data_IF_956892598184
#
_entry.id   IF_956892598184
#
_cell.length_a   1.000
_cell.length_b   1.000
_cell.length_c   1.000
_cell.angle_alpha   90.00
_cell.angle_beta   90.00
_cell.angle_gamma   90.00
#
_symmetry.space_group_name_H-M   'P 1'
#
loop_
_entity.id
_entity.type
_entity.pdbx_description
1 polymer ?
#
# COMPACT_ATOMS: atom_id res chain seq x y z
N UNK A 1 -27.33 14.25 40.00
CA UNK A 1 -26.01 13.34 40.82
C UNK A 1 -25.66 12.08 40.42
N UNK A 2 -24.95 11.85 38.95
CA UNK A 2 -24.22 10.27 38.56
C UNK A 2 -22.80 10.57 38.86
N UNK A 3 -22.39 10.33 40.23
CA UNK A 3 -21.09 10.21 40.16
C UNK A 3 -20.39 9.45 38.82
N UNK A 4 -19.78 9.69 37.49
CA UNK A 4 -18.57 9.56 36.60
C UNK A 4 -18.07 8.81 37.57
N UNK A 5 -17.66 7.86 37.24
CA UNK A 5 -16.12 7.17 37.92
C UNK A 5 -15.17 7.54 36.41
N UNK A 6 -13.87 7.44 36.37
CA UNK A 6 -12.78 7.72 35.65
C UNK A 6 -12.75 6.36 35.05
N UNK A 7 -12.10 7.05 33.38
CA UNK A 7 -12.26 5.91 33.12
C UNK A 7 -10.84 5.73 33.15
N UNK A 8 -10.80 4.42 33.65
CA UNK A 8 -9.10 3.46 33.92
C UNK A 8 -8.06 3.96 32.96
N UNK A 9 -6.94 4.65 32.93
CA UNK A 9 -6.03 4.71 32.07
C UNK A 9 -5.33 3.47 32.04
N UNK A 10 -5.26 3.03 30.92
CA UNK A 10 -4.70 1.32 30.48
C UNK A 10 -3.34 2.01 29.78
N UNK A 11 -2.18 2.15 30.84
CA UNK A 11 -1.43 2.47 30.19
C UNK A 11 -0.54 1.07 30.35
N UNK A 12 -1.02 -0.14 30.68
CA UNK A 12 -0.20 -1.63 31.37
C UNK A 12 -0.04 -2.51 29.98
N UNK A 13 -0.45 -2.44 28.55
CA UNK A 13 -1.02 -3.68 27.38
C UNK A 13 -0.43 -2.98 26.23
N UNK A 14 0.33 -2.08 26.40
CA UNK A 14 0.86 -1.76 24.54
C UNK A 14 2.17 -2.58 24.05
N UNK A 15 2.94 -2.79 24.74
CA UNK A 15 4.10 -3.20 24.43
C UNK A 15 4.12 -4.77 23.51
N UNK A 16 3.26 -5.31 23.88
CA UNK A 16 3.29 -6.42 23.22
C UNK A 16 2.65 -7.47 21.80
N UNK A 17 2.08 -5.77 21.44
CA UNK A 17 1.25 -5.64 19.93
C UNK A 17 2.27 -5.32 19.58
N UNK A 18 3.32 -4.09 19.30
CA UNK A 18 4.46 -3.77 18.29
C UNK A 18 4.97 -4.11 18.45
N UNK A 19 6.08 -4.86 18.73
CA UNK A 19 7.12 -6.10 18.93
C UNK A 19 6.72 -6.88 17.38
N UNK A 20 5.89 -7.51 17.18
CA UNK A 20 5.71 -8.09 16.11
C UNK A 20 5.80 -7.42 14.95
N UNK A 21 5.09 -6.43 14.78
CA UNK A 21 5.36 -5.88 13.61
C UNK A 21 7.22 -5.63 13.69
N UNK A 22 8.08 -4.70 14.49
CA UNK A 22 9.28 -4.89 14.41
C UNK A 22 9.78 -5.71 14.00
N UNK A 23 9.54 -6.88 14.64
CA UNK A 23 10.20 -8.74 14.24
C UNK A 23 9.25 -9.14 12.69
N UNK A 24 7.98 -8.87 12.50
CA UNK A 24 8.29 -8.76 10.96
C UNK A 24 9.03 -8.25 10.07
N UNK A 25 9.22 -6.77 10.33
CA UNK A 25 10.31 -6.15 9.43
C UNK A 25 11.52 -6.57 9.36
N UNK A 26 12.11 -7.32 10.43
CA UNK A 26 13.34 -7.86 10.45
C UNK A 26 13.27 -8.82 9.89
N UNK A 27 12.41 -10.00 9.48
CA UNK A 27 12.20 -10.95 8.81
C UNK A 27 12.04 -10.77 7.31
N UNK A 28 11.32 -10.00 7.00
CA UNK A 28 11.54 -9.73 5.77
C UNK A 28 13.12 -8.89 5.03
N UNK A 29 14.03 -8.09 5.99
CA UNK A 29 14.86 -7.50 6.14
C UNK A 29 15.60 -8.78 5.65
N UNK A 30 15.95 -9.88 6.70
CA UNK A 30 16.90 -11.34 6.50
C UNK A 30 16.75 -12.21 5.61
N UNK A 31 15.36 -12.05 5.15
CA UNK A 31 15.52 -12.88 4.31
C UNK A 31 15.22 -12.42 2.60
N UNK A 32 15.44 -11.18 2.43
CA UNK A 32 15.53 -10.07 1.72
C UNK A 32 16.14 -11.34 0.09
N UNK A 33 17.59 -11.47 0.25
CA UNK A 33 18.70 -12.14 -0.46
C UNK A 33 17.82 -13.63 -1.42
N UNK A 34 17.17 -14.13 0.08
CA UNK A 34 16.76 -15.63 -0.52
C UNK A 34 15.45 -15.06 -1.49
N UNK A 35 14.39 -14.45 -1.09
CA UNK A 35 13.47 -13.91 -1.69
C UNK A 35 13.61 -13.56 -3.40
N UNK A 36 14.87 -12.67 -3.23
CA UNK A 36 15.60 -12.35 -4.84
C UNK A 36 16.18 -13.13 -5.30
N UNK A 37 16.50 -14.23 -4.59
CA UNK A 37 17.17 -15.79 -5.64
C UNK A 37 16.11 -16.68 -6.17
N UNK A 38 14.94 -16.80 -5.68
CA UNK A 38 13.49 -17.12 -5.05
C UNK A 38 12.83 -16.77 -6.93
N UNK A 39 13.30 -15.14 -6.52
CA UNK A 39 12.24 -14.71 -7.94
C UNK A 39 13.43 -14.67 -9.27
N UNK A 40 14.63 -14.21 -9.11
CA UNK A 40 15.46 -14.35 -10.31
C UNK A 40 15.43 -16.02 -10.78
N UNK A 41 15.10 -17.36 -10.01
CA UNK A 41 15.26 -18.38 -10.72
C UNK A 41 13.20 -18.34 -11.16
N UNK A 42 12.48 -17.41 -10.97
CA UNK A 42 11.34 -17.51 -11.80
C UNK A 42 11.29 -16.51 -12.82
N UNK A 43 12.10 -15.58 -13.23
CA UNK A 43 12.40 -14.89 -14.05
C UNK A 43 12.80 -16.18 -15.06
N UNK A 44 14.12 -16.82 -14.68
CA UNK A 44 14.46 -17.29 -15.32
C UNK A 44 13.90 -18.52 -16.29
N UNK A 45 12.53 -19.19 -14.98
CA UNK A 45 11.78 -20.32 -15.93
C UNK A 45 10.70 -19.40 -16.77
N UNK A 46 10.46 -18.03 -16.69
CA UNK A 46 9.81 -17.32 -17.72
C UNK A 46 10.53 -17.03 -18.73
N UNK A 47 11.59 -16.83 -18.77
CA UNK A 47 12.55 -16.44 -19.68
C UNK A 47 12.51 -17.95 -20.93
N UNK A 48 13.18 -19.32 -20.15
CA UNK A 48 13.31 -20.45 -20.48
C UNK A 48 11.63 -20.79 -21.23
N UNK A 49 10.21 -20.32 -20.61
CA UNK A 49 9.36 -20.82 -21.38
C UNK A 49 9.26 -19.88 -22.89
N UNK A 50 9.41 -18.74 -22.80
CA UNK A 50 9.21 -18.27 -24.04
C UNK A 50 10.41 -18.20 -24.62
N UNK A 51 11.73 -19.12 -24.70
CA UNK A 51 13.13 -19.90 -25.70
C UNK A 51 12.40 -21.26 -25.92
N UNK A 52 11.46 -21.70 -25.34
CA UNK A 52 11.17 -23.23 -25.59
C UNK A 52 12.11 -24.32 -25.29
N UNK A 53 12.70 -24.07 -23.97
CA UNK A 53 13.39 -24.40 -23.82
C UNK A 53 13.51 -26.16 -23.27
N UNK A 54 13.89 -26.77 -23.29
CA UNK A 54 13.65 -28.54 -23.15
C UNK A 54 13.03 -28.83 -21.83
N UNK A 55 12.03 -29.73 -21.47
CA UNK A 55 11.17 -29.49 -19.97
C UNK A 55 12.56 -30.24 -18.79
N UNK A 56 13.35 -31.09 -19.29
CA UNK A 56 14.33 -30.89 -18.19
C UNK A 56 14.79 -29.82 -17.70
N UNK A 57 15.42 -29.01 -18.95
CA UNK A 57 16.37 -27.53 -18.16
C UNK A 57 15.20 -26.79 -17.06
N UNK A 58 14.14 -26.59 -17.56
CA UNK A 58 12.50 -25.85 -16.94
C UNK A 58 12.63 -26.67 -15.44
N UNK A 59 12.26 -28.41 -15.64
CA UNK A 59 12.11 -28.75 -14.45
C UNK A 59 13.47 -28.97 -12.96
N UNK A 60 14.56 -28.39 -13.79
CA UNK A 60 15.85 -28.41 -12.92
C UNK A 60 15.37 -26.93 -11.93
N UNK A 61 14.97 -25.63 -12.78
CA UNK A 61 15.05 -24.72 -12.25
C UNK A 61 13.95 -24.47 -11.38
N UNK A 62 13.05 -25.21 -11.64
CA UNK A 62 11.64 -25.46 -11.16
C UNK A 62 11.49 -25.94 -9.80
N UNK A 63 12.46 -26.97 -9.79
CA UNK A 63 12.97 -27.80 -8.37
C UNK A 63 14.05 -26.82 -7.22
N UNK A 64 15.29 -26.12 -8.28
CA UNK A 64 15.66 -24.89 -7.37
C UNK A 64 14.69 -23.60 -6.50
N UNK A 65 13.64 -23.50 -7.16
CA UNK A 65 12.90 -22.06 -7.21
C UNK A 65 11.96 -22.69 -5.85
N UNK A 66 11.67 -24.07 -6.16
CA UNK A 66 11.25 -24.67 -4.77
C UNK A 66 11.57 -24.65 -3.55
N UNK A 67 12.94 -25.32 -3.96
CA UNK A 67 13.86 -25.59 -2.95
C UNK A 67 14.11 -23.86 -1.86
N UNK A 68 14.47 -23.11 -2.83
CA UNK A 68 14.35 -21.51 -2.21
C UNK A 68 13.22 -20.92 -1.32
N UNK A 69 11.93 -21.50 -2.32
CA UNK A 69 11.18 -21.23 -1.30
C UNK A 69 10.30 -21.79 0.13
N UNK A 70 11.20 -23.61 -0.30
CA UNK A 70 11.31 -24.27 1.10
C UNK A 70 12.09 -23.34 2.25
N UNK A 71 13.43 -23.54 1.77
CA UNK A 71 14.46 -22.09 2.84
C UNK A 71 13.60 -21.18 3.15
N UNK A 72 12.67 -20.28 2.30
CA UNK A 72 11.71 -19.23 3.20
C UNK A 72 10.90 -19.23 3.97
N UNK A 73 10.10 -20.62 4.08
CA UNK A 73 9.50 -21.34 4.84
C UNK A 73 10.15 -21.96 6.26
N UNK A 74 10.75 -22.78 6.09
CA UNK A 74 11.90 -23.28 7.10
C UNK A 74 12.77 -21.83 7.78
N UNK A 75 13.09 -20.83 6.97
CA UNK A 75 13.90 -19.51 8.05
C UNK A 75 12.61 -19.18 9.07
N UNK A 76 11.17 -18.70 8.27
CA UNK A 76 10.06 -18.83 9.68
C UNK A 76 9.80 -19.52 10.21
N UNK A 77 9.91 -20.74 10.19
CA UNK A 77 8.95 -22.21 10.92
C UNK A 77 10.09 -23.11 11.52
N UNK A 78 11.29 -22.76 11.42
CA UNK A 78 12.80 -23.16 12.00
C UNK A 78 13.93 -22.46 12.81
N UNK A 79 13.92 -21.45 11.38
CA UNK A 79 15.53 -20.69 12.06
C UNK A 79 14.82 -19.41 12.77
N UNK A 80 13.71 -18.49 12.63
CA UNK A 80 12.91 -17.34 13.38
C UNK A 80 12.70 -18.46 14.79
N UNK A 81 13.31 -17.56 15.76
CA UNK A 81 13.67 -17.74 17.32
C UNK A 81 11.95 -18.32 18.12
N UNK A 82 11.22 -18.89 18.48
CA UNK A 82 10.08 -19.45 18.60
C UNK A 82 9.00 -17.94 19.17
N UNK A 83 10.10 -17.55 20.00
CA UNK A 83 9.39 -16.10 20.63
C UNK A 83 9.25 -15.33 19.54
N UNK A 84 10.05 -14.76 18.48
CA UNK A 84 10.41 -14.02 17.55
C UNK A 84 8.58 -14.89 16.65
N UNK A 85 8.67 -15.71 16.60
CA UNK A 85 7.52 -16.28 15.86
C UNK A 85 6.34 -16.09 16.06
N UNK A 86 5.92 -16.33 17.63
CA UNK A 86 4.94 -16.05 18.11
C UNK A 86 4.96 -14.66 18.18
N UNK A 87 5.35 -13.35 18.37
CA UNK A 87 5.17 -12.39 18.53
C UNK A 87 4.84 -12.07 16.69
N UNK A 88 5.54 -12.27 15.62
CA UNK A 88 4.86 -12.27 14.33
C UNK A 88 3.38 -12.49 14.62
N UNK A 89 3.29 -13.80 14.53
CA UNK A 89 2.02 -14.72 14.31
C UNK A 89 0.92 -13.69 15.07
N UNK A 90 1.23 -13.31 16.16
CA UNK A 90 0.40 -12.24 17.08
C UNK A 90 0.04 -10.88 16.76
N UNK A 91 0.77 -10.53 16.16
CA UNK A 91 0.77 -9.07 15.44
C UNK A 91 -0.19 -9.35 14.21
N UNK A 92 0.15 -10.47 13.06
CA UNK A 92 -1.07 -10.53 12.41
C UNK A 92 -2.11 -11.16 12.67
N UNK A 93 -2.43 -11.86 13.83
CA UNK A 93 -3.97 -12.37 14.45
C UNK A 93 -4.42 -10.84 14.93
N UNK A 94 -3.64 -10.06 15.52
CA UNK A 94 -4.12 -8.99 16.17
C UNK A 94 -4.82 -7.98 15.03
N UNK A 95 -4.09 -7.54 14.04
CA UNK A 95 -4.59 -6.82 12.92
C UNK A 95 -5.66 -7.31 12.07
N UNK A 96 -5.91 -8.99 11.88
CA UNK A 96 -6.60 -9.52 11.52
C UNK A 96 -8.22 -9.50 12.27
N UNK A 97 -7.99 -9.52 13.83
CA UNK A 97 -9.01 -9.29 14.60
C UNK A 97 -9.42 -7.55 14.62
N UNK A 98 -8.49 -7.29 14.28
CA UNK A 98 -9.14 -5.22 14.29
C UNK A 98 -9.57 -5.16 12.95
N UNK A 99 -8.95 -5.21 12.01
CA UNK A 99 -9.84 -5.48 10.78
C UNK A 99 -11.18 -5.97 11.21
N UNK A 100 -11.22 -7.16 11.04
CA UNK A 100 -12.60 -7.64 11.27
C UNK A 100 -13.61 -6.80 11.93
N UNK A 101 -12.69 -6.43 12.94
CA UNK A 101 -13.88 -5.34 14.22
C UNK A 101 -14.39 -4.27 14.16
N UNK A 102 -13.35 -3.57 13.10
CA UNK A 102 -13.31 -2.03 12.42
C UNK A 102 -14.16 -2.42 11.26
N UNK A 103 -14.26 -3.85 10.63
CA UNK A 103 -15.49 -3.93 9.44
C UNK A 103 -16.82 -4.04 9.72
N UNK A 104 -16.74 -5.32 10.79
CA UNK A 104 -18.00 -5.88 11.71
C UNK A 104 -18.54 -4.38 12.06
N UNK A 105 -18.11 -3.61 12.77
CA UNK A 105 -18.71 -2.32 13.48
C UNK A 105 -19.44 -1.13 11.98
N UNK A 106 -19.20 -1.57 11.03
CA UNK A 106 -19.93 -0.48 10.06
C UNK A 106 -20.92 -1.85 8.96
N UNK A 107 -20.31 -3.11 8.73
CA UNK A 107 -21.26 -4.05 7.88
C UNK A 107 -22.09 -4.80 8.68
N UNK A 108 -21.83 -4.79 10.32
CA UNK A 108 -22.66 -5.97 10.65
C UNK A 108 -24.11 -5.21 11.71
N UNK A 109 -23.89 -4.02 11.61
CA UNK A 109 -24.76 -2.97 12.65
C UNK A 109 -24.77 -1.46 12.14
N UNK A 110 -24.50 -1.08 11.13
CA UNK A 110 -25.06 0.30 10.62
C UNK A 110 -25.04 0.17 8.77
N UNK A 111 -24.28 -0.52 8.43
CA UNK A 111 -24.36 0.17 6.80
C UNK A 111 -23.93 -1.44 5.80
N UNK A 112 -25.03 -2.57 6.55
CA UNK A 112 -24.40 -4.19 5.73
C UNK A 112 -24.17 -4.42 4.02
N UNK A 113 -24.89 -2.65 2.98
CA UNK A 113 -24.83 -2.91 2.27
C UNK A 113 -23.73 -2.06 1.09
N UNK A 114 -22.97 -1.88 2.35
CA UNK A 114 -21.73 -0.57 1.50
C UNK A 114 -21.92 0.67 1.20
N UNK A 115 -23.10 1.39 1.83
CA UNK A 115 -23.82 2.33 0.36
C UNK A 115 -23.83 3.80 1.94
N UNK A 116 -22.91 3.65 3.06
CA UNK A 116 -22.35 4.61 3.70
C UNK A 116 -21.39 5.16 4.12
N UNK A 117 -21.27 4.52 5.62
CA UNK A 117 -19.99 4.63 6.21
C UNK A 117 -18.92 3.30 6.01
N UNK A 118 -19.53 2.36 5.45
CA UNK A 118 -18.88 1.93 5.24
C UNK A 118 -17.85 1.49 3.96
N UNK A 119 -17.97 2.52 3.27
CA UNK A 119 -17.31 3.40 2.10
C UNK A 119 -15.49 3.81 2.47
N UNK A 120 -16.00 3.73 3.58
CA UNK A 120 -14.46 4.36 4.47
C UNK A 120 -13.43 2.86 4.53
N UNK A 121 -13.92 1.83 4.17
CA UNK A 121 -12.76 0.35 3.39
C UNK A 121 -12.51 1.00 2.03
N UNK A 122 -13.35 1.86 1.32
CA UNK A 122 -13.16 1.90 0.43
C UNK A 122 -11.58 2.60 0.01
N UNK A 123 -11.07 3.17 0.67
CA UNK A 123 -10.14 4.52 0.31
C UNK A 123 -9.01 4.33 0.06
N UNK A 124 -8.95 4.96 -0.67
CA UNK A 124 -7.80 5.10 -2.08
C UNK A 124 -8.49 4.22 -3.36
N UNK A 125 -9.70 3.84 -3.12
CA UNK A 125 -10.09 2.35 -4.17
C UNK A 125 -10.16 3.18 -5.16
N UNK A 126 -10.75 4.17 -5.62
CA UNK A 126 -10.67 5.25 -7.01
C UNK A 126 -9.65 4.81 -7.99
N UNK A 127 -8.56 5.22 -7.64
CA UNK A 127 -7.64 5.57 -8.17
C UNK A 127 -7.07 3.99 -8.58
N UNK A 128 -6.86 3.24 -7.17
CA UNK A 128 -6.81 2.33 -7.50
C UNK A 128 -7.18 0.73 -8.16
N UNK A 129 -8.63 1.28 -8.48
CA UNK A 129 -9.48 0.09 -9.01
C UNK A 129 -8.62 1.11 -10.85
N UNK A 130 -9.22 1.98 -10.77
CA UNK A 130 -8.51 2.61 -12.15
C UNK A 130 -7.15 2.21 -12.71
N UNK A 131 -6.34 1.69 -11.94
CA UNK A 131 -4.61 1.97 -12.25
C UNK A 131 -4.91 -0.13 -12.65
N UNK A 132 -5.94 -0.66 -11.57
CA UNK A 132 -5.63 -2.51 -11.73
C UNK A 132 -5.89 -2.51 -12.73
N UNK A 133 -8.02 -2.63 -13.23
CA UNK A 133 -8.22 -2.16 -14.08
C UNK A 133 -7.41 -1.71 -15.72
N UNK A 134 -6.69 -0.38 -15.72
CA UNK A 134 -5.89 -0.30 -16.64
C UNK A 134 -4.36 -1.05 -16.98
N UNK A 135 -4.03 -1.71 -15.81
CA UNK A 135 -3.15 -3.10 -15.94
C UNK A 135 -3.73 -4.17 -16.66
N UNK A 136 -5.08 -4.64 -15.99
CA UNK A 136 -4.90 -5.62 -17.04
C UNK A 136 -5.62 -5.77 -18.32
N UNK A 137 -5.60 -4.32 -19.34
CA UNK A 137 -5.47 -4.27 -20.41
C UNK A 137 -4.13 -4.25 -20.68
N UNK A 138 -2.68 -3.62 -20.05
CA UNK A 138 -1.65 -3.82 -20.34
C UNK A 138 -1.01 -5.49 -20.59
N UNK A 139 -1.60 -5.98 -19.14
CA UNK A 139 -0.83 -7.37 -19.25
C UNK A 139 -1.21 -8.33 -20.47
N UNK A 140 -2.85 -8.03 -21.34
CA UNK A 140 -3.06 -8.77 -21.73
C UNK A 140 -2.11 -8.42 -23.31
N UNK A 141 -1.87 -7.30 -23.25
CA UNK A 141 -1.52 -6.16 -24.65
C UNK A 141 0.04 -6.96 -24.27
N UNK A 142 1.01 -7.33 -23.42
CA UNK A 142 2.27 -7.53 -22.91
C UNK A 142 2.23 -9.64 -23.28
N UNK A 143 1.07 -10.04 -22.92
CA UNK A 143 0.54 -11.48 -23.07
C UNK A 143 0.56 -11.37 -25.03
N UNK A 144 0.19 -10.49 -25.51
CA UNK A 144 -0.42 -11.03 -27.14
C UNK A 144 0.89 -10.46 -27.88
N UNK A 145 2.05 -9.71 -27.31
CA UNK A 145 3.26 -8.99 -27.55
C UNK A 145 4.36 -10.24 -27.36
N UNK A 146 4.22 -11.38 -26.57
CA UNK A 146 4.91 -12.36 -25.75
C UNK A 146 6.04 -11.89 -25.18
N UNK A 147 5.60 -10.63 -24.41
CA UNK A 147 6.51 -9.74 -23.23
C UNK A 147 6.14 -10.69 -22.02
N UNK A 148 7.36 -10.54 -21.29
CA UNK A 148 7.42 -10.85 -20.04
C UNK A 148 6.99 -9.49 -18.80
N UNK A 149 5.95 -9.82 -18.28
CA UNK A 149 5.73 -9.09 -17.42
C UNK A 149 5.62 -8.75 -15.70
N UNK A 150 6.05 -10.38 -15.53
CA UNK A 150 6.11 -10.71 -14.03
C UNK A 150 6.41 -9.81 -13.31
N UNK A 151 7.60 -9.04 -13.09
CA UNK A 151 8.21 -7.65 -12.17
C UNK A 151 6.46 -6.89 -12.59
N UNK A 152 5.69 -5.95 -13.28
CA UNK A 152 4.95 -5.68 -13.49
C UNK A 152 3.55 -6.19 -13.00
N UNK A 153 3.42 -7.15 -12.68
CA UNK A 153 2.34 -8.04 -12.02
C UNK A 153 2.32 -7.38 -10.65
N UNK A 154 0.91 -6.84 -10.76
CA UNK A 154 0.63 -6.37 -9.70
C UNK A 154 -0.57 -7.25 -8.60
N UNK A 155 -1.19 -7.20 -7.54
CA UNK A 155 -1.73 -7.31 -6.58
C UNK A 155 -2.79 -6.56 -6.58
N UNK A 156 -4.49 -6.63 -6.32
CA UNK A 156 -5.17 -5.39 -5.79
C UNK A 156 -5.10 -4.49 -4.45
N UNK A 157 -4.36 -5.11 -3.46
CA UNK A 157 -3.93 -4.54 -2.78
C UNK A 157 -2.12 -3.57 -2.91
N UNK A 158 -1.87 -4.23 -3.83
CA UNK A 158 -0.45 -3.38 -4.39
C UNK A 158 -0.53 -2.11 -5.20
N UNK A 159 -1.93 -2.15 -6.09
CA UNK A 159 -2.83 -1.47 -6.53
C UNK A 159 -3.37 0.06 -5.87
N UNK A 160 -4.09 -0.67 -4.78
CA UNK A 160 -4.75 0.27 -3.91
C UNK A 160 -3.77 0.72 -2.65
N UNK A 161 -2.46 0.29 -2.74
CA UNK A 161 -1.37 0.57 -1.80
C UNK A 161 -0.83 1.77 -2.55
N UNK A 162 -0.64 1.63 -3.55
CA UNK A 162 0.12 2.72 -4.58
C UNK A 162 -0.92 3.68 -4.50
N UNK A 163 -2.19 3.60 -4.64
CA UNK A 163 -3.20 4.84 -4.55
C UNK A 163 -3.12 5.16 -3.27
N UNK A 164 -3.43 5.01 -2.30
CA UNK A 164 -3.29 5.60 -0.70
C UNK A 164 -1.74 6.73 -0.83
N UNK A 165 -0.46 6.72 -1.57
CA UNK A 165 0.51 7.51 -1.30
C UNK A 165 -0.20 8.73 -2.48
N UNK A 166 -1.00 8.40 -3.69
CA UNK A 166 -1.50 9.56 -4.59
C UNK A 166 -2.66 9.92 -3.07
N UNK A 167 -3.58 9.54 -2.71
CA UNK A 167 -4.56 10.43 -1.93
C UNK A 167 -3.99 11.33 -0.48
N UNK A 168 -2.85 10.82 -0.38
CA UNK A 168 -2.22 11.48 0.82
C UNK A 168 -1.62 12.27 -0.06
N UNK A 169 -1.13 12.60 -1.13
CA UNK A 169 -0.13 13.76 -2.03
C UNK A 169 -1.35 14.87 -2.37
N UNK A 170 -2.63 14.81 -2.73
CA UNK A 170 -3.88 15.28 -3.05
C UNK A 170 -4.23 15.66 -2.10
N UNK A 171 -4.47 14.70 -0.91
CA UNK A 171 -4.70 15.24 0.78
C UNK A 171 -3.62 16.87 0.55
N UNK A 172 -2.69 16.59 0.85
CA UNK A 172 -1.52 17.70 1.18
C UNK A 172 -1.79 18.80 -0.08
N UNK A 173 -1.71 18.52 -1.65
CA UNK A 173 -2.16 19.77 -2.44
C UNK A 173 -3.28 20.71 -2.03
N UNK A 174 -3.75 20.25 -1.23
CA UNK A 174 -5.21 20.77 -1.05
C UNK A 174 -5.27 21.43 0.07
N UNK A 175 -3.96 21.19 0.98
CA UNK A 175 -3.65 22.01 2.45
C UNK A 175 -4.15 21.29 3.48
N UNK A 176 -4.73 19.82 3.55
CA UNK A 176 -5.09 19.07 4.38
C UNK A 176 -4.41 18.46 5.40
N UNK A 177 -3.58 17.53 4.45
CA UNK A 177 -2.31 16.87 5.27
C UNK A 177 -0.49 17.39 5.05
N UNK A 178 -0.29 17.80 6.12
CA UNK A 178 1.27 18.54 5.84
C UNK A 178 1.54 18.00 7.16
N UNK A 179 3.03 18.12 7.02
CA UNK A 179 4.33 18.15 8.17
C UNK A 179 4.17 16.69 8.91
N UNK A 180 4.00 16.40 9.65
CA UNK A 180 4.32 14.91 10.68
C UNK A 180 2.95 13.97 10.13
N UNK A 181 1.71 14.35 9.81
CA UNK A 181 0.98 13.87 9.62
C UNK A 181 0.85 13.47 7.77
N UNK A 182 1.38 14.35 7.75
CA UNK A 182 1.63 13.48 6.12
C UNK A 182 2.70 12.62 5.88
N UNK A 183 3.89 12.76 6.64
CA UNK A 183 5.38 12.16 6.84
C UNK A 183 4.90 10.73 7.90
N UNK A 184 3.86 10.52 8.47
CA UNK A 184 3.78 9.13 9.19
C UNK A 184 2.16 8.70 7.99
N UNK A 185 1.77 9.34 7.41
CA UNK A 185 0.88 8.88 6.47
C UNK A 185 1.62 7.60 5.48
N UNK A 186 2.59 8.69 4.83
CA UNK A 186 3.48 8.54 3.39
C UNK A 186 4.17 7.20 4.01
N UNK A 187 4.79 7.60 5.26
CA UNK A 187 5.60 6.26 5.87
C UNK A 187 5.07 5.42 5.82
N UNK A 188 3.99 5.12 6.25
CA UNK A 188 3.62 3.49 6.45
C UNK A 188 3.39 2.87 5.35
N UNK A 189 3.24 3.11 4.17
CA UNK A 189 3.77 2.52 2.83
C UNK A 189 5.21 2.36 2.34
N UNK A 190 5.80 3.81 2.29
CA UNK A 190 6.88 3.39 2.02
C UNK A 190 8.24 2.59 2.83
N UNK A 191 7.76 2.59 4.20
CA UNK A 191 8.54 1.55 5.04
C UNK A 191 8.51 0.26 4.30
N UNK A 192 7.53 -0.16 3.62
CA UNK A 192 6.73 -1.80 2.64
C UNK A 192 7.74 -1.50 1.21
N UNK A 193 7.97 -0.35 0.89
CA UNK A 193 8.61 -0.39 -0.44
C UNK A 193 9.99 -1.16 -0.75
N UNK A 194 10.68 -1.10 0.34
CA UNK A 194 12.05 -2.14 0.14
C UNK A 194 11.95 -3.39 -0.09
N UNK A 195 10.52 -3.93 0.42
CA UNK A 195 10.27 -5.18 0.23
C UNK A 195 9.41 -5.68 -0.81
N UNK A 196 9.54 -4.58 -1.53
CA UNK A 196 9.08 -5.27 -3.24
C UNK A 196 7.49 -4.24 -3.45
N UNK A 197 7.70 -3.06 -2.43
CA UNK A 197 5.99 -2.88 -2.35
C UNK A 197 5.22 -2.12 -2.69
N UNK A 198 5.09 -0.69 -2.80
CA UNK A 198 3.68 -0.21 -3.36
C UNK A 198 4.77 0.93 -4.40
N UNK A 199 5.62 0.40 -5.40
CA UNK A 199 6.70 1.02 -5.93
C UNK A 199 5.70 0.99 -7.92
N UNK A 200 5.89 2.25 -8.40
CA UNK A 200 5.51 2.50 -10.16
C UNK A 200 6.33 1.65 -10.90
N UNK A 201 7.61 1.79 -10.47
CA UNK A 201 8.99 1.69 -11.35
C UNK A 201 8.77 0.12 -12.69
N UNK A 202 8.35 -0.76 -11.64
CA UNK A 202 8.25 -1.86 -12.32
C UNK A 202 6.89 -1.81 -13.17
N UNK A 203 5.99 -1.13 -13.45
CA UNK A 203 4.72 -0.78 -14.26
C UNK A 203 5.16 -0.41 -14.93
N UNK A 204 6.14 1.01 -15.11
CA UNK A 204 6.60 1.48 -15.59
C UNK A 204 7.35 1.09 -16.84
N UNK A 205 7.98 0.52 -16.25
CA UNK A 205 9.30 -0.47 -17.11
C UNK A 205 8.05 -1.06 -18.41
N UNK A 206 7.34 -1.87 -17.89
CA UNK A 206 6.56 -2.16 -18.94
C UNK A 206 5.71 -1.59 -19.88
N UNK A 207 5.24 -0.63 -19.35
CA UNK A 207 4.76 0.87 -20.46
C UNK A 207 6.10 1.23 -21.36
N UNK A 208 6.92 1.59 -20.99
CA UNK A 208 8.02 1.73 -22.41
C UNK A 208 8.27 0.56 -23.04
N UNK A 209 7.79 -0.61 -22.52
CA UNK A 209 8.13 -1.77 -23.83
C UNK A 209 6.99 -1.67 -24.37
N UNK A 210 5.99 -1.45 -24.09
CA UNK A 210 4.60 -1.45 -24.66
C UNK A 210 4.47 -0.11 -25.58
N UNK A 211 5.45 0.94 -25.35
CA UNK A 211 4.99 2.06 -26.09
C UNK A 211 3.72 3.29 -25.33
N UNK A 212 3.53 2.76 -24.41
CA UNK A 212 2.54 3.24 -23.61
C UNK A 212 3.20 4.80 -23.02
N UNK A 213 2.58 5.76 -23.79
CA UNK A 213 2.59 7.35 -23.24
C UNK A 213 2.84 7.74 -21.99
N UNK A 214 2.77 8.54 -20.90
CA UNK A 214 1.95 9.26 -20.00
C UNK A 214 0.96 9.57 -20.06
N UNK A 215 0.54 9.87 -21.09
CA UNK A 215 -0.93 11.01 -21.58
C UNK A 215 -1.88 9.78 -21.78
N UNK A 216 -1.23 8.47 -22.22
CA UNK A 216 -2.22 7.24 -22.65
C UNK A 216 -2.60 6.25 -21.25
N UNK A 217 -1.69 6.22 -20.57
CA UNK A 217 -1.68 5.76 -19.33
C UNK A 217 -2.62 7.12 -18.21
N UNK A 218 -2.27 8.11 -18.32
CA UNK A 218 -3.49 8.95 -16.88
C UNK A 218 -5.04 9.03 -17.54
N UNK A 219 -4.81 9.23 -19.28
CA UNK A 219 -6.16 8.87 -19.49
C UNK A 219 -7.11 7.81 -19.66
N UNK A 220 -5.97 7.02 -19.72
CA UNK A 220 -7.10 5.24 -19.78
C UNK A 220 -7.07 4.93 -18.27
N UNK A 221 -6.61 5.22 -17.43
CA UNK A 221 -7.15 5.38 -15.80
C UNK A 221 -7.82 6.03 -15.42
N UNK A 222 -8.11 7.25 -15.84
CA UNK A 222 -9.04 7.87 -15.64
C UNK A 222 -10.48 8.20 -16.23
N UNK A 223 -10.56 7.23 -17.95
CA UNK A 223 -11.63 7.01 -18.02
C UNK A 223 -12.35 5.80 -16.97
N UNK A 224 -11.66 5.29 -16.33
CA UNK A 224 -12.36 4.04 -15.69
C UNK A 224 -12.80 4.72 -14.22
N UNK A 225 -11.97 5.62 -13.69
CA UNK A 225 -12.21 6.50 -12.76
C UNK A 225 -13.86 7.25 -13.43
N UNK A 226 -13.86 7.82 -14.34
CA UNK A 226 -15.19 8.09 -14.41
C UNK A 226 -16.48 7.60 -14.57
N UNK A 227 -15.99 6.36 -14.62
CA UNK A 227 -16.86 5.25 -14.27
C UNK A 227 -17.35 4.51 -13.15
N UNK A 228 -16.04 5.52 -12.10
CA UNK A 228 -16.74 4.55 -10.38
C UNK A 228 -17.99 4.84 -10.34
N UNK A 229 -18.55 4.14 -9.35
CA UNK A 229 -20.23 3.85 -8.83
C UNK A 229 -20.20 5.20 -7.89
N UNK A 230 -18.91 5.60 -7.16
CA UNK A 230 -19.27 6.26 -6.00
C UNK A 230 -19.88 7.94 -6.68
N UNK A 231 -19.36 8.12 -7.78
CA UNK A 231 -19.74 9.30 -8.45
C UNK A 231 -21.37 9.81 -8.11
N UNK A 232 -22.45 8.85 -8.09
CA UNK A 232 -23.86 8.65 -7.42
C UNK A 232 -24.32 9.40 -6.67
N UNK A 233 -22.75 9.61 -5.46
CA UNK A 233 -23.28 9.19 -3.91
C UNK A 233 -23.01 10.98 -3.78
N UNK A 234 -22.09 11.72 -4.42
CA UNK A 234 -22.32 13.18 -4.13
C UNK A 234 -22.23 14.30 -5.39
N UNK A 235 -22.32 15.68 -4.89
CA UNK A 235 -22.98 16.40 -6.31
C UNK A 235 -21.61 16.75 -7.14
N UNK A 236 -21.13 16.57 -8.01
CA UNK A 236 -19.72 16.64 -8.51
C UNK A 236 -20.11 17.23 -10.22
N UNK A 237 -19.31 17.98 -10.50
CA UNK A 237 -19.06 18.73 -11.30
C UNK A 237 -18.54 18.03 -12.29
N UNK A 238 -18.65 18.42 -13.64
CA UNK A 238 -18.22 17.54 -15.16
C UNK A 238 -16.81 16.91 -14.97
N UNK A 239 -16.03 17.95 -14.90
CA UNK A 239 -14.29 18.10 -14.79
C UNK A 239 -14.06 17.09 -13.37
N UNK A 240 -14.71 16.34 -12.54
CA UNK A 240 -14.44 16.04 -11.23
C UNK A 240 -14.84 14.93 -10.90
N UNK A 241 -14.03 14.02 -10.11
CA UNK A 241 -14.67 12.65 -9.78
C UNK A 241 -14.93 12.84 -7.77
N UNK A 242 -15.12 11.39 -7.43
CA UNK A 242 -14.87 11.61 -6.21
C UNK A 242 -13.89 10.80 -5.34
N UNK A 243 -13.04 10.96 -4.21
CA UNK A 243 -12.21 9.91 -3.65
C UNK A 243 -12.82 10.45 -2.40
N UNK A 244 -11.70 9.54 -1.47
CA UNK A 244 -11.55 9.62 0.02
C UNK A 244 -10.41 10.49 0.31
N UNK A 245 -10.79 11.33 1.00
CA UNK A 245 -8.94 12.11 1.24
C UNK A 245 -9.15 11.93 2.71
N UNK A 246 -7.35 12.33 3.25
CA UNK A 246 -7.63 12.15 5.14
C UNK A 246 -6.70 13.57 5.31
N UNK A 247 -7.12 14.10 6.26
CA UNK A 247 -7.09 15.12 7.00
C UNK A 247 -5.93 14.88 8.34
N UNK A 248 -5.03 16.11 8.65
CA UNK A 248 -4.28 16.17 9.61
C UNK A 248 -2.92 15.00 10.11
N UNK A 249 -3.65 13.66 10.02
CA UNK A 249 -3.05 12.33 10.51
C UNK A 249 -3.43 11.18 9.73
N UNK A 250 -3.01 10.35 9.39
CA UNK A 250 -3.58 9.00 9.22
C UNK A 250 -4.48 8.52 9.68
N UNK A 251 -5.55 8.33 9.45
CA UNK A 251 -7.10 7.13 9.98
C UNK A 251 -8.04 8.54 9.99
N UNK A 252 -7.98 9.76 9.88
CA UNK A 252 -8.67 10.76 10.01
C UNK A 252 -9.29 11.18 8.33
N UNK A 253 -10.26 10.60 7.98
CA UNK A 253 -10.81 11.43 6.79
C UNK A 253 -11.42 12.45 6.41
N UNK A 254 -11.31 13.12 5.66
CA UNK A 254 -12.20 14.60 5.68
C UNK A 254 -13.36 14.02 5.37
N UNK A 255 -14.05 14.74 5.65
CA UNK A 255 -15.77 14.82 5.71
C UNK A 255 -16.14 15.69 4.76
N UNK A 256 -17.34 15.24 3.75
CA UNK A 256 -17.92 16.49 2.65
C UNK A 256 -18.36 17.60 3.41
N UNK A 257 -18.48 18.40 2.70
CA UNK A 257 -19.41 19.43 2.44
C UNK A 257 -20.62 19.12 1.97
N UNK A 258 -20.78 18.22 1.08
CA UNK A 258 -21.84 18.08 0.58
C UNK A 258 -22.68 17.24 1.54
N UNK A 259 -23.81 17.27 2.10
CA UNK A 259 -24.72 16.66 3.02
C UNK A 259 -25.29 15.58 2.76
N UNK A 260 -25.28 14.75 1.45
CA UNK A 260 -25.50 13.82 1.04
C UNK A 260 -24.53 12.72 1.07
N UNK A 261 -23.27 13.45 0.95
CA UNK A 261 -22.06 12.71 1.03
C UNK A 261 -21.07 12.81 2.21
N UNK A 262 -21.50 13.13 3.27
CA UNK A 262 -20.79 13.58 4.37
C UNK A 262 -20.65 12.40 5.21
N UNK A 263 -21.43 11.66 5.42
CA UNK A 263 -21.25 10.11 5.78
C UNK A 263 -20.96 9.39 5.21
N UNK A 264 -20.45 9.46 3.67
CA UNK A 264 -19.90 8.61 2.76
C UNK A 264 -18.01 8.85 3.19
N UNK A 265 -17.73 10.09 3.33
CA UNK A 265 -17.04 10.72 3.52
C UNK A 265 -15.77 10.61 2.28
N UNK A 266 -16.86 10.89 1.15
CA UNK A 266 -16.97 11.04 -0.01
C UNK A 266 -16.44 12.70 -0.94
N UNK A 267 -15.36 13.09 -0.79
CA UNK A 267 -14.83 14.35 -1.53
C UNK A 267 -15.04 14.55 -2.94
N UNK A 268 -15.61 15.80 -3.57
CA UNK A 268 -15.25 15.93 -4.76
C UNK A 268 -13.83 16.03 -4.86
N UNK A 269 -13.06 15.69 -6.02
CA UNK A 269 -11.76 15.72 -6.36
C UNK A 269 -11.94 15.64 -8.06
N UNK A 270 -11.20 17.12 -8.05
CA UNK A 270 -10.79 17.81 -9.41
C UNK A 270 -9.82 16.36 -10.45
N UNK A 271 -10.06 16.08 -11.70
CA UNK A 271 -9.82 15.21 -12.37
C UNK A 271 -8.43 15.97 -12.66
N UNK A 272 -8.02 17.30 -12.66
CA UNK A 272 -6.78 17.90 -12.61
C UNK A 272 -5.74 17.37 -11.95
N UNK A 273 -6.66 17.46 -10.65
CA UNK A 273 -5.49 16.33 -9.14
C UNK A 273 -5.07 15.38 -9.13
N UNK A 274 -6.16 14.78 -9.89
CA UNK A 274 -5.89 12.95 -10.07
C UNK A 274 -4.79 12.91 -11.17
N UNK A 275 -5.01 13.65 -12.26
CA UNK A 275 -3.86 13.37 -13.39
C UNK A 275 -2.52 13.90 -13.02
N UNK A 276 -2.52 14.95 -11.93
CA UNK A 276 -1.27 15.39 -11.69
C UNK A 276 -0.66 14.05 -10.86
N UNK A 277 -1.07 13.62 -9.98
CA UNK A 277 -0.50 12.59 -8.90
C UNK A 277 -0.51 11.00 -10.14
N UNK A 278 -1.09 10.83 -10.86
CA UNK A 278 -1.03 9.61 -12.26
C UNK A 278 0.43 10.04 -12.67
N UNK A 279 0.75 11.46 -13.39
CA UNK A 279 1.59 11.69 -13.76
C UNK A 279 3.25 11.99 -13.34
N UNK A 280 2.89 12.37 -11.94
CA UNK A 280 4.06 11.97 -11.03
C UNK A 280 4.33 10.49 -10.57
N UNK A 281 3.27 9.75 -10.65
CA UNK A 281 3.62 8.19 -10.73
C UNK A 281 4.30 7.44 -11.95
N UNK A 282 4.09 8.08 -13.21
CA UNK A 282 4.32 7.95 -14.32
C UNK A 282 6.11 8.11 -14.08
N UNK A 283 6.08 9.26 -13.59
CA UNK A 283 7.44 9.56 -13.58
C UNK A 283 8.21 9.27 -12.11
N UNK A 284 8.24 8.00 -11.57
CA UNK A 284 7.84 7.21 -10.03
C UNK A 284 8.26 8.26 -9.02
N UNK A 285 8.21 9.22 -9.06
CA UNK A 285 7.91 10.15 -8.04
C UNK A 285 8.05 10.00 -6.60
N UNK A 286 7.06 8.68 -6.73
CA UNK A 286 6.52 7.82 -5.28
C UNK A 286 7.49 6.83 -5.50
N UNK A 287 8.00 6.62 -6.07
CA UNK A 287 9.41 5.24 -5.89
C UNK A 287 10.34 5.81 -4.28
N UNK A 288 9.78 5.99 -3.42
CA UNK A 288 10.28 6.33 -2.05
C UNK A 288 9.93 5.15 -0.93
N UNK A 289 11.20 5.26 -0.57
CA UNK A 289 11.60 4.40 1.31
C UNK A 289 11.69 5.10 2.32
N UNK A 290 10.90 5.19 3.36
CA UNK A 290 10.95 5.79 4.65
C UNK A 290 12.41 5.08 5.24
N UNK A 291 13.19 6.23 5.43
CA UNK A 291 14.61 6.05 6.50
C UNK A 291 15.03 6.85 7.50
N UNK A 292 15.42 6.16 8.45
CA UNK A 292 15.54 7.10 9.90
C UNK A 292 16.99 7.70 9.63
N UNK A 293 17.55 9.27 9.63
CA UNK A 293 18.77 9.45 9.58
C UNK A 293 19.06 10.39 11.62
N UNK A 294 19.55 9.87 11.96
CA UNK A 294 19.85 10.54 13.40
C UNK A 294 18.33 9.94 14.23
N UNK A 295 17.41 10.91 14.37
CA UNK A 295 16.27 10.98 14.99
C UNK A 295 15.42 11.56 14.07
N UNK A 296 15.09 11.62 13.13
CA UNK A 296 14.37 12.43 12.05
C UNK A 296 14.44 11.18 10.97
N UNK A 297 12.44 10.87 10.74
CA UNK A 297 12.49 10.44 9.74
C UNK A 297 12.33 10.98 8.15
N UNK A 298 12.90 10.42 7.60
CA UNK A 298 12.38 10.93 6.06
C UNK A 298 12.22 9.82 4.65
N UNK A 299 11.67 10.59 4.06
CA UNK A 299 10.83 9.72 2.82
C UNK A 299 12.31 10.21 1.53
N UNK A 300 13.11 9.70 1.05
CA UNK A 300 14.20 9.57 0.22
C UNK A 300 13.77 8.51 -1.11
N UNK A 301 14.43 9.28 -2.24
CA UNK A 301 14.36 8.15 -3.13
C UNK A 301 14.83 6.61 -2.71
N UNK A 302 14.12 5.66 -3.58
CA UNK A 302 15.21 4.35 -3.16
C UNK A 302 15.93 3.86 -3.66
N UNK A 303 16.82 5.02 -4.46
CA UNK A 303 18.27 4.46 -5.32
C UNK A 303 19.27 5.60 -3.89
N UNK A 304 18.81 6.44 -3.10
CA UNK A 304 19.38 7.11 -2.51
C UNK A 304 19.63 6.50 -1.20
N UNK A 305 18.28 5.67 -0.74
CA UNK A 305 17.91 4.65 0.66
C UNK A 305 19.39 4.11 0.58
N UNK A 306 20.93 3.88 1.55
CA UNK A 306 21.60 3.15 2.10
C UNK A 306 20.80 1.50 2.29
N UNK A 307 21.60 0.42 1.87
CA UNK A 307 20.77 -1.26 2.21
C UNK A 307 21.03 -1.19 3.81
N UNK A 308 22.41 -0.41 4.02
CA UNK A 308 22.48 -0.73 5.64
C UNK A 308 21.67 0.06 6.27
N UNK A 309 20.71 0.58 6.15
CA UNK A 309 19.38 1.25 6.87
C UNK A 309 18.72 0.61 7.86
N UNK A 310 19.01 0.66 9.19
CA UNK A 310 17.86 -0.41 9.88
C UNK A 310 16.92 -0.19 10.16
N UNK A 311 15.38 -0.78 9.38
CA UNK A 311 14.09 -0.85 9.28
C UNK A 311 13.17 -1.04 10.50
N UNK A 312 14.03 -1.96 11.54
CA UNK A 312 13.40 -1.85 12.30
C UNK A 312 13.52 -0.73 13.19
N UNK A 313 15.06 0.33 13.31
CA UNK A 313 14.28 1.23 13.93
C UNK A 313 13.36 2.32 13.41
N UNK A 314 13.49 2.17 11.86
CA UNK A 314 12.65 3.44 11.29
C UNK A 314 11.50 3.09 11.68
N UNK A 315 11.04 1.72 11.49
CA UNK A 315 9.25 1.36 11.48
C UNK A 315 8.93 1.55 13.22
N UNK A 316 10.29 1.32 14.05
CA UNK A 316 9.83 2.33 15.56
C UNK A 316 9.49 3.35 15.52
N UNK A 317 10.52 4.37 14.69
CA UNK A 317 10.52 5.69 14.69
C UNK A 317 9.24 6.26 13.93
N UNK A 318 8.89 5.68 13.24
CA UNK A 318 7.47 6.21 12.17
C UNK A 318 6.19 5.77 13.36
N UNK A 319 6.25 4.75 14.12
CA UNK A 319 5.25 4.65 15.19
C UNK A 319 5.21 5.56 16.49
N UNK A 320 6.25 5.80 16.68
CA UNK A 320 6.65 6.65 17.53
C UNK A 320 5.65 8.08 17.47
N UNK A 321 6.06 8.87 16.07
CA UNK A 321 5.67 9.53 14.84
C UNK A 321 3.73 8.99 15.35
N UNK A 322 3.30 8.39 14.72
CA UNK A 322 2.20 8.02 14.61
C UNK A 322 1.69 8.33 15.78
N UNK A 323 2.09 7.57 17.38
CA UNK A 323 1.59 7.50 18.29
C UNK A 323 1.39 9.00 19.04
N UNK A 324 2.50 9.95 18.41
CA UNK A 324 2.33 11.36 19.24
C UNK A 324 1.18 12.22 18.83
N UNK A 325 1.24 11.80 17.06
CA UNK A 325 -0.30 12.52 16.47
C UNK A 325 -1.80 12.05 16.88
N UNK A 326 -1.70 10.89 18.08
CA UNK A 326 -2.77 10.41 18.69
C UNK A 326 -2.80 11.13 20.06
N UNK A 327 -1.51 11.51 20.45
CA UNK A 327 -1.80 12.02 21.96
C UNK A 327 -1.71 13.26 22.19
N UNK A 328 -1.43 14.20 21.16
CA UNK A 328 -2.07 15.75 21.54
C UNK A 328 -3.32 15.62 21.16
N UNK A 329 -4.23 16.08 22.39
CA UNK A 329 -5.29 16.44 22.57
C UNK A 329 -5.26 18.18 21.29
N UNK A 330 -6.36 17.87 20.45
CA UNK A 330 -7.02 18.58 19.84
C UNK A 330 -8.54 19.09 20.43
#
# INVERSE_FOLDING_TARGET
MYSGQPAATTTGHRDGKTLGFERLIQFLQSTRELKAKALALGEELSAMRMERASYGQMANVAKHREKRLGELRRFFHGDLSPEDRAEVIKFLTVINTEIIAAKAMFLAYSDPFEKYRALLFEYAHTLGHGVEAFMNGLYRRATACGLDYSEAFRLHGQCVGMAVLWAGEMSKQQGLLDGDGFLAHQGLLYTFNRFGGYDFAPLRRLCDQLAVSKEEFCEGVLQVVRRDNKRGYCKCREDSSVDQLVRQRPGCLLRSSDPDAELRYLVEVTEDSQREVLERAFDCEFDKVAVLKGDQLHLVKRSEGSLEVDQTKTASALRGLIASLYTEED
#
